data_IF_206332939847
#
_entry.id   IF_206332939847
#
_cell.length_a   1.000
_cell.length_b   1.000
_cell.length_c   1.000
_cell.angle_alpha   90.00
_cell.angle_beta   90.00
_cell.angle_gamma   90.00
#
_symmetry.space_group_name_H-M   'P 1'
#
loop_
_entity.id
_entity.type
_entity.pdbx_description
1 polymer ?
#
# COMPACT_ATOMS: atom_id res chain seq x y z
N UNK A 1 18.70 5.47 9.69
CA UNK A 1 18.94 7.68 10.12
C UNK A 1 18.11 8.21 9.50
N UNK A 2 17.46 7.90 7.86
CA UNK A 2 16.75 8.17 7.13
C UNK A 2 14.96 8.18 7.76
N UNK A 3 14.39 7.31 8.85
CA UNK A 3 13.46 7.31 9.22
C UNK A 3 13.24 8.03 10.79
N UNK A 4 14.38 8.14 11.15
CA UNK A 4 14.55 9.02 12.20
C UNK A 4 14.46 10.70 11.55
N UNK A 5 14.71 10.92 10.77
CA UNK A 5 14.40 12.35 10.03
C UNK A 5 12.88 12.09 9.23
N UNK A 6 12.31 11.15 8.97
CA UNK A 6 11.17 11.44 8.57
C UNK A 6 9.48 11.06 9.45
N UNK A 7 8.84 12.66 10.14
CA UNK A 7 7.84 12.04 11.13
C UNK A 7 6.99 11.29 10.90
N UNK A 8 6.35 10.67 9.42
CA UNK A 8 5.56 9.90 9.27
C UNK A 8 5.88 8.32 9.06
N UNK A 9 7.02 8.40 7.99
CA UNK A 9 8.11 7.28 8.31
C UNK A 9 8.07 6.56 9.80
N UNK A 10 8.42 7.13 10.42
CA UNK A 10 8.51 6.61 12.23
C UNK A 10 7.37 6.92 13.03
N UNK A 11 6.55 7.44 12.27
CA UNK A 11 4.94 7.25 12.61
C UNK A 11 4.19 5.70 12.76
N UNK A 12 4.34 5.35 11.32
CA UNK A 12 4.52 4.07 10.36
C UNK A 12 5.04 2.87 11.62
N UNK A 13 6.69 3.12 11.70
CA UNK A 13 7.17 2.26 12.47
C UNK A 13 6.14 1.60 14.03
N UNK A 14 5.27 2.62 14.38
CA UNK A 14 4.78 2.13 15.26
C UNK A 14 3.50 0.76 15.03
N UNK A 15 3.42 0.71 13.56
CA UNK A 15 2.17 -0.30 13.34
C UNK A 15 2.92 -1.63 13.61
N UNK A 16 2.37 -2.52 14.15
CA UNK A 16 3.45 -4.01 14.46
C UNK A 16 3.46 -4.56 12.97
N UNK A 17 4.37 -4.98 12.48
CA UNK A 17 5.43 -5.54 11.98
C UNK A 17 5.41 -4.63 10.50
N UNK A 18 5.35 -3.27 11.06
CA UNK A 18 5.91 -2.02 9.64
C UNK A 18 7.50 -1.61 10.28
N UNK A 19 8.27 -1.97 9.77
CA UNK A 19 9.60 -2.01 10.06
C UNK A 19 10.02 -1.06 9.15
N UNK A 20 11.55 -0.20 9.63
CA UNK A 20 12.14 1.34 8.93
C UNK A 20 11.69 1.31 6.89
N UNK A 21 12.41 -0.11 6.78
CA UNK A 21 12.46 -0.60 5.24
C UNK A 21 10.66 -0.17 4.69
N UNK A 22 9.11 -0.94 5.19
CA UNK A 22 8.31 -0.60 4.65
C UNK A 22 7.70 0.84 4.84
N UNK A 23 7.99 1.38 6.12
CA UNK A 23 7.62 2.72 6.20
C UNK A 23 8.55 3.72 5.73
N UNK A 24 9.45 3.59 4.95
CA UNK A 24 10.43 4.34 3.79
C UNK A 24 9.44 4.20 2.67
N UNK A 25 9.33 3.02 2.52
CA UNK A 25 8.56 2.36 0.77
C UNK A 25 7.68 3.18 0.95
N UNK A 26 6.62 3.08 2.06
CA UNK A 26 5.37 3.48 1.92
C UNK A 26 5.05 4.80 1.79
N UNK A 27 5.76 5.81 2.83
CA UNK A 27 5.48 7.30 3.15
C UNK A 27 6.28 8.13 1.87
N UNK A 28 7.47 7.19 1.15
CA UNK A 28 8.18 8.05 0.06
C UNK A 28 7.05 7.47 -1.40
N UNK A 29 6.38 6.35 -1.63
CA UNK A 29 5.72 6.61 -2.34
C UNK A 29 3.98 7.00 -2.13
N UNK A 30 3.64 7.30 -1.01
CA UNK A 30 2.32 8.41 -1.15
C UNK A 30 3.20 9.72 -1.32
N UNK A 31 4.01 10.31 -0.90
CA UNK A 31 4.78 11.63 -1.39
C UNK A 31 3.62 12.41 -0.69
N UNK A 32 2.74 12.61 -1.18
CA UNK A 32 1.81 13.88 -0.24
C UNK A 32 0.79 12.99 -0.43
N UNK A 33 0.00 12.82 0.93
CA UNK A 33 -1.11 12.31 1.73
C UNK A 33 -2.57 13.15 1.04
N UNK A 34 -2.25 14.51 0.84
CA UNK A 34 -3.39 15.16 0.83
C UNK A 34 -3.79 14.65 -0.57
N UNK A 35 -2.95 13.83 -1.43
CA UNK A 35 -3.53 13.76 -3.19
C UNK A 35 -4.82 12.44 -3.03
N UNK A 36 -4.76 11.68 -1.54
CA UNK A 36 -5.71 11.07 -1.17
C UNK A 36 -7.18 11.66 -0.74
N UNK A 37 -8.22 11.45 -0.82
CA UNK A 37 -9.14 11.98 -0.35
C UNK A 37 -9.86 10.73 0.52
N UNK A 38 -9.39 9.61 0.60
CA UNK A 38 -9.69 8.53 1.45
C UNK A 38 -8.92 7.53 1.26
N UNK A 39 -8.51 6.78 2.85
CA UNK A 39 -7.82 5.66 2.44
C UNK A 39 -7.36 4.49 1.56
N UNK A 40 -9.06 4.20 1.28
CA UNK A 40 -9.58 3.31 0.56
C UNK A 40 -8.80 3.49 -0.27
N UNK A 41 -8.74 4.90 -1.41
CA UNK A 41 -7.76 4.85 -2.40
C UNK A 41 -6.60 4.55 -3.17
N UNK A 42 -5.69 4.63 -1.89
CA UNK A 42 -4.21 4.28 -1.71
C UNK A 42 -4.30 2.57 -1.71
N UNK A 43 -5.15 1.59 -1.62
CA UNK A 43 -5.32 0.37 -1.94
C UNK A 43 -5.17 0.30 -3.42
N UNK A 44 -6.13 0.82 -3.97
CA UNK A 44 -6.38 1.23 -5.30
C UNK A 44 -5.04 1.32 -6.19
N UNK A 45 -4.58 2.42 -5.19
CA UNK A 45 -3.47 3.19 -5.88
C UNK A 45 -2.21 1.88 -5.91
N UNK A 46 -2.07 0.95 -4.97
CA UNK A 46 -0.99 0.26 -5.17
C UNK A 46 -1.15 -1.03 -5.96
N UNK A 47 -2.76 -1.10 -6.11
CA UNK A 47 -2.84 -2.19 -7.13
C UNK A 47 -3.79 -3.52 -5.99
N UNK A 48 -3.94 -2.89 -4.88
CA UNK A 48 -4.02 -4.25 -3.45
C UNK A 48 -5.80 -4.30 -3.62
N UNK A 49 -6.38 -3.34 -4.47
CA UNK A 49 -7.86 -3.91 -4.77
C UNK A 49 -7.99 -4.83 -5.96
N UNK A 50 -9.11 -5.51 -5.89
CA UNK A 50 -9.37 -6.66 -6.91
C UNK A 50 -9.70 -5.77 -8.06
N UNK A 51 -9.01 -6.80 -9.82
CA UNK A 51 -9.40 -5.92 -10.80
C UNK A 51 -11.06 -6.32 -11.39
N UNK A 52 -11.46 -5.28 -11.57
CA UNK A 52 -12.82 -5.29 -12.29
C UNK A 52 -12.89 -5.51 -13.80
N UNK A 53 -13.61 -6.19 -14.54
CA UNK A 53 -13.87 -6.15 -15.82
C UNK A 53 -15.46 -6.25 -15.68
N UNK A 54 -16.05 -5.41 -16.54
CA UNK A 54 -17.33 -5.26 -17.08
C UNK A 54 -17.23 -4.53 -18.31
N UNK A 55 -18.42 -5.44 -19.16
CA UNK A 55 -18.47 -5.18 -20.63
C UNK A 55 -20.20 -5.31 -21.29
N UNK A 56 -20.81 -4.49 -20.08
CA UNK A 56 -22.32 -4.44 -20.31
C UNK A 56 -22.98 -5.91 -19.88
N UNK A 57 -22.69 -6.88 -20.74
CA UNK A 57 -23.42 -8.13 -20.70
C UNK A 57 -22.47 -9.27 -19.51
N UNK A 58 -21.19 -8.56 -19.13
CA UNK A 58 -20.77 -9.70 -18.16
C UNK A 58 -19.87 -8.30 -17.00
N UNK A 59 -19.93 -9.17 -15.30
CA UNK A 59 -18.96 -8.57 -14.62
C UNK A 59 -18.34 -9.56 -14.13
N UNK A 60 -17.01 -9.12 -13.98
CA UNK A 60 -16.57 -10.11 -13.08
C UNK A 60 -15.23 -9.49 -12.64
N UNK A 61 -15.47 -10.21 -11.49
CA UNK A 61 -14.27 -9.60 -10.32
C UNK A 61 -13.09 -10.62 -10.33
N UNK A 62 -12.06 -10.25 -10.80
CA UNK A 62 -11.15 -11.04 -10.45
C UNK A 62 -9.53 -10.49 -9.87
N UNK A 63 -8.72 -11.49 -9.68
CA UNK A 63 -7.29 -11.26 -8.76
C UNK A 63 -7.18 -9.84 -8.02
N UNK A 64 -6.24 -9.61 -7.57
CA UNK A 64 -5.89 -7.74 -7.53
C UNK A 64 -5.10 -7.28 -8.61
N UNK A 65 -5.63 -6.34 -9.03
CA UNK A 65 -5.12 -5.53 -9.83
C UNK A 65 -3.37 -5.43 -10.58
N UNK A 66 -2.82 -5.46 -9.31
CA UNK A 66 -1.68 -5.05 -9.19
C UNK A 66 -1.08 -3.79 -10.08
N UNK A 67 -1.89 -2.54 -10.64
CA UNK A 67 -1.45 -1.47 -11.05
C UNK A 67 -0.36 -0.69 -9.51
N UNK A 68 0.00 0.13 -10.48
CA UNK A 68 1.15 1.26 -9.47
C UNK A 68 2.22 0.03 -9.09
N UNK A 69 2.80 0.70 -7.95
CA UNK A 69 4.55 -0.23 -7.45
C UNK A 69 4.40 -0.86 -6.88
N UNK A 70 4.89 -1.78 -7.68
CA UNK A 70 5.31 -3.04 -7.29
C UNK A 70 6.26 -3.31 -5.90
N UNK A 71 7.05 -2.91 -5.89
CA UNK A 71 8.10 -2.64 -4.61
C UNK A 71 7.01 -2.09 -3.36
N UNK A 72 6.55 -1.24 -3.08
CA UNK A 72 5.49 -0.79 -2.25
C UNK A 72 4.45 -2.12 -2.12
N UNK A 73 3.44 -2.49 -2.83
CA UNK A 73 2.73 -3.74 -2.52
C UNK A 73 3.50 -4.93 -2.54
N UNK A 74 4.59 -5.43 -2.69
CA UNK A 74 5.30 -6.17 -2.20
C UNK A 74 5.95 -6.27 -0.08
N UNK A 75 6.62 -4.72 -0.23
CA UNK A 75 6.83 -4.50 0.69
C UNK A 75 5.73 -4.44 1.78
N UNK A 76 4.17 -4.37 1.87
CA UNK A 76 3.25 -4.03 2.22
C UNK A 76 2.26 -5.33 2.81
N UNK A 77 2.85 -6.64 1.18
CA UNK A 77 2.46 -8.00 1.58
C UNK A 77 3.03 -8.40 2.71
N UNK A 78 4.65 -8.48 2.35
CA UNK A 78 5.36 -8.97 3.66
C UNK A 78 5.36 -8.59 4.93
N UNK A 79 4.91 -7.10 5.51
CA UNK A 79 4.23 -6.53 6.39
C UNK A 79 2.95 -7.33 7.28
N UNK A 80 2.17 -7.68 5.93
CA UNK A 80 1.16 -8.36 6.35
C UNK A 80 1.32 -9.73 6.80
N UNK A 81 2.30 -10.31 6.04
CA UNK A 81 2.32 -11.85 6.37
C UNK A 81 2.94 -11.87 7.68
N UNK A 82 3.34 -11.06 7.83
CA UNK A 82 4.48 -11.26 9.30
C UNK A 82 3.54 -10.96 10.62
N UNK A 83 2.42 -9.93 10.42
CA UNK A 83 1.65 -10.04 11.02
C UNK A 83 0.48 -10.81 11.71
N UNK A 84 0.43 -11.71 10.46
CA UNK A 84 -0.78 -13.17 10.37
C UNK A 84 -0.61 -14.14 10.69
N UNK A 85 0.91 -14.56 11.10
CA UNK A 85 1.65 -15.82 11.75
C UNK A 85 1.72 -15.30 13.41
#
# INVERSE_FOLDING_TARGET
RMVRSDPQARLLTSVPAVGPIVALTYASAIDDPGRFTSSKRVGAHFGLTPKKYQSGEIDYTGRISKIGDAAVRTALYEAAHIMLI
#
